data_IF_094460326328
#
_entry.id   IF_094460326328
#
_cell.length_a   1.000
_cell.length_b   1.000
_cell.length_c   1.000
_cell.angle_alpha   90.00
_cell.angle_beta   90.00
_cell.angle_gamma   90.00
#
_symmetry.space_group_name_H-M   'P 1'
#
loop_
_entity.id
_entity.type
_entity.pdbx_description
1 polymer ?
#
# COMPACT_ATOMS: atom_id res chain seq x y z
N UNK A 1 -11.05 7.24 18.45
CA UNK A 1 -11.55 6.07 17.39
C UNK A 1 -12.87 6.53 17.10
N UNK A 2 -13.79 6.66 17.70
CA UNK A 2 -15.37 7.17 16.94
C UNK A 2 -15.29 8.24 16.01
N UNK A 3 -14.74 9.39 16.07
CA UNK A 3 -14.74 10.26 15.36
C UNK A 3 -13.89 9.88 13.74
N UNK A 4 -13.29 9.28 13.61
CA UNK A 4 -12.16 8.46 12.37
C UNK A 4 -13.11 7.95 11.91
N UNK A 5 -13.92 6.74 12.82
CA UNK A 5 -14.77 5.59 12.04
C UNK A 5 -15.90 6.02 11.55
N UNK A 6 -16.03 7.23 12.16
CA UNK A 6 -17.65 7.83 11.69
C UNK A 6 -16.83 9.13 10.59
N UNK A 7 -16.23 9.67 10.12
CA UNK A 7 -15.43 10.21 9.19
C UNK A 7 -15.41 9.54 8.08
N UNK A 8 -14.30 7.94 8.01
CA UNK A 8 -14.45 6.76 7.66
C UNK A 8 -15.42 6.40 6.96
N UNK A 9 -16.61 6.15 7.05
CA UNK A 9 -18.00 5.84 7.04
C UNK A 9 -18.73 6.99 6.08
N UNK A 10 -18.60 8.47 6.57
CA UNK A 10 -18.96 9.21 5.86
C UNK A 10 -18.29 9.27 4.50
N UNK A 11 -16.92 9.31 4.13
CA UNK A 11 -16.48 9.32 3.23
C UNK A 11 -16.81 8.01 2.05
N UNK A 12 -17.21 6.78 2.53
CA UNK A 12 -17.56 6.00 1.91
C UNK A 12 -19.19 5.94 1.24
N UNK A 13 -19.63 6.73 2.24
CA UNK A 13 -21.20 6.67 1.87
C UNK A 13 -21.27 8.28 1.08
N UNK A 14 -20.29 9.06 0.81
CA UNK A 14 -20.15 10.26 0.07
C UNK A 14 -19.67 9.82 -1.35
N UNK A 15 -19.04 8.71 -1.67
CA UNK A 15 -18.95 8.08 -2.50
C UNK A 15 -19.96 8.02 -4.08
N UNK A 16 -19.34 8.42 -5.04
CA UNK A 16 -20.34 8.23 -6.41
C UNK A 16 -20.76 7.11 -6.79
N UNK A 17 -22.18 6.62 -7.32
CA UNK A 17 -22.25 5.39 -7.52
C UNK A 17 -22.22 5.27 -9.35
N UNK A 18 -22.84 6.58 -9.86
CA UNK A 18 -23.05 6.39 -10.95
C UNK A 18 -22.19 7.58 -11.90
N UNK A 19 -21.92 8.07 -13.18
CA UNK A 19 -21.35 8.91 -14.09
C UNK A 19 -22.41 9.97 -13.60
N UNK A 20 -23.54 9.84 -13.45
CA UNK A 20 -25.06 10.81 -13.55
C UNK A 20 -24.49 11.50 -12.57
N UNK A 21 -24.47 10.41 -11.20
CA UNK A 21 -23.92 11.66 -9.70
C UNK A 21 -22.70 12.59 -9.94
N UNK A 22 -21.76 12.02 -10.63
CA UNK A 22 -20.51 12.34 -11.03
C UNK A 22 -20.34 13.64 -11.29
N UNK A 23 -21.34 13.77 -12.64
CA UNK A 23 -21.90 15.06 -13.52
C UNK A 23 -22.48 15.90 -12.99
N UNK A 24 -23.39 15.45 -11.93
CA UNK A 24 -24.35 16.40 -11.07
C UNK A 24 -23.18 17.13 -10.02
N UNK A 25 -22.14 16.28 -9.35
CA UNK A 25 -21.22 17.00 -8.42
C UNK A 25 -20.65 17.74 -9.31
N UNK A 26 -19.95 17.90 -10.66
CA UNK A 26 -19.10 18.25 -11.41
C UNK A 26 -19.80 19.73 -11.56
N UNK A 27 -20.93 19.53 -11.96
CA UNK A 27 -22.00 20.93 -12.27
C UNK A 27 -22.29 21.58 -10.89
N UNK A 28 -22.69 20.98 -10.06
CA UNK A 28 -22.75 21.97 -8.46
C UNK A 28 -21.48 22.26 -8.18
N UNK A 29 -20.14 21.91 -9.11
CA UNK A 29 -18.58 22.48 -8.39
C UNK A 29 -18.41 23.79 -8.84
N UNK A 30 -19.07 23.95 -10.22
CA UNK A 30 -18.70 24.84 -10.79
C UNK A 30 -17.24 25.13 -11.92
N UNK A 31 -16.86 25.24 -12.86
CA UNK A 31 -15.53 24.69 -13.62
C UNK A 31 -14.60 25.81 -13.51
N UNK A 32 -13.83 25.58 -12.75
CA UNK A 32 -12.48 26.04 -12.07
C UNK A 32 -11.73 24.85 -11.33
N UNK A 33 -10.85 24.04 -12.36
CA UNK A 33 -9.82 23.59 -12.01
C UNK A 33 -9.05 22.48 -12.63
N UNK A 34 -8.97 22.72 -13.91
CA UNK A 34 -7.26 22.93 -15.05
C UNK A 34 -6.27 22.87 -13.90
N UNK A 35 -5.71 22.26 -12.92
CA UNK A 35 -3.97 22.34 -12.92
C UNK A 35 -3.45 21.01 -12.88
N UNK A 36 -2.73 21.28 -14.40
CA UNK A 36 -1.56 20.27 -14.24
C UNK A 36 -0.74 20.11 -13.63
N UNK A 37 -0.26 18.95 -12.51
CA UNK A 37 0.40 18.74 -12.26
C UNK A 37 1.76 18.16 -12.75
N UNK A 38 2.37 19.76 -13.56
CA UNK A 38 3.77 19.72 -14.31
C UNK A 38 4.79 19.68 -13.00
N UNK A 39 5.39 18.19 -13.29
CA UNK A 39 7.06 18.27 -12.36
C UNK A 39 7.76 18.85 -13.69
N UNK A 40 7.96 20.03 -13.40
CA UNK A 40 9.38 20.51 -14.21
C UNK A 40 10.85 19.73 -14.28
N UNK A 41 11.10 19.45 -15.43
CA UNK A 41 12.26 18.91 -15.10
C UNK A 41 12.96 19.01 -16.85
N UNK A 42 13.76 20.53 -16.58
CA UNK A 42 14.37 21.13 -18.20
C UNK A 42 15.06 20.13 -18.81
N UNK A 43 15.00 19.20 -19.98
CA UNK A 43 16.18 19.50 -21.11
C UNK A 43 15.44 19.97 -22.36
N UNK A 44 15.91 20.66 -23.41
CA UNK A 44 16.25 20.71 -24.62
C UNK A 44 16.53 19.69 -25.28
N UNK A 45 15.32 19.46 -26.71
CA UNK A 45 15.89 19.77 -28.27
C UNK A 45 14.92 20.17 -28.80
N UNK A 46 15.17 21.34 -30.08
CA UNK A 46 14.26 21.75 -30.67
C UNK A 46 14.04 21.28 -31.74
N UNK A 47 13.25 20.82 -32.97
CA UNK A 47 13.10 20.60 -33.61
C UNK A 47 11.38 21.41 -34.03
N UNK A 48 11.52 22.50 -35.13
CA UNK A 48 9.91 22.89 -35.17
C UNK A 48 9.67 21.44 -36.30
N UNK A 49 7.82 21.44 -36.33
CA UNK A 49 7.25 20.42 -37.38
C UNK A 49 6.08 21.14 -37.04
N UNK A 50 5.62 22.57 -37.85
CA UNK A 50 4.82 22.84 -38.13
C UNK A 50 3.68 21.94 -38.85
N UNK A 51 2.04 22.07 -38.02
CA UNK A 51 1.21 20.92 -38.16
C UNK A 51 -0.20 21.60 -37.92
N UNK A 52 -0.46 22.37 -38.51
CA UNK A 52 -2.17 22.28 -38.65
C UNK A 52 -3.45 22.82 -37.53
N UNK A 53 -4.04 23.34 -37.45
CA UNK A 53 -5.30 23.52 -36.35
C UNK A 53 -6.05 23.00 -37.30
N UNK A 54 -6.70 21.98 -36.82
CA UNK A 54 -7.84 21.01 -37.35
C UNK A 54 -8.59 21.49 -36.47
N UNK A 55 -9.23 22.35 -36.40
CA UNK A 55 -11.12 22.19 -35.82
C UNK A 55 -11.63 20.75 -36.10
N UNK A 56 -12.06 19.80 -35.43
CA UNK A 56 -12.73 19.19 -35.91
C UNK A 56 -13.62 18.98 -34.68
N UNK A 57 -15.13 20.00 -35.31
CA UNK A 57 -16.47 19.64 -34.17
C UNK A 57 -16.83 18.36 -35.17
N UNK A 58 -17.21 17.74 -34.29
CA UNK A 58 -18.41 16.50 -34.55
C UNK A 58 -17.91 15.39 -35.07
N UNK A 59 -18.02 14.67 -34.00
CA UNK A 59 -19.03 13.34 -33.85
C UNK A 59 -18.18 12.30 -32.44
N UNK A 60 -17.07 12.63 -31.80
CA UNK A 60 -16.39 11.80 -30.83
C UNK A 60 -16.60 12.80 -29.35
N UNK A 61 -17.37 14.04 -29.02
CA UNK A 61 -17.31 15.09 -27.90
C UNK A 61 -17.78 14.35 -27.58
N UNK A 62 -18.69 13.60 -27.37
CA UNK A 62 -19.95 13.01 -26.29
C UNK A 62 -19.30 11.46 -25.77
N UNK A 63 -18.50 10.75 -26.64
CA UNK A 63 -17.45 9.36 -26.33
C UNK A 63 -16.42 9.93 -25.07
N UNK A 64 -15.69 11.14 -25.84
CA UNK A 64 -14.66 11.31 -24.85
C UNK A 64 -15.05 12.01 -23.33
N UNK A 65 -16.47 12.60 -23.60
CA UNK A 65 -17.45 12.92 -22.07
C UNK A 65 -17.88 11.56 -21.42
N UNK A 66 -17.77 10.92 -21.83
CA UNK A 66 -18.42 9.81 -21.06
C UNK A 66 -17.35 8.65 -21.04
N UNK A 67 -16.49 8.92 -21.09
CA UNK A 67 -14.93 7.95 -20.85
C UNK A 67 -14.82 8.70 -19.67
N UNK A 68 -14.51 10.13 -19.69
CA UNK A 68 -14.11 10.89 -19.09
C UNK A 68 -14.76 10.84 -17.46
N UNK A 69 -16.65 10.80 -17.55
CA UNK A 69 -16.82 10.79 -16.50
C UNK A 69 -16.59 9.29 -15.83
N UNK A 70 -16.76 7.95 -16.18
CA UNK A 70 -15.89 7.33 -15.81
C UNK A 70 -14.68 6.81 -15.23
N UNK A 71 -13.63 7.74 -15.96
CA UNK A 71 -12.57 7.55 -15.22
C UNK A 71 -12.27 8.39 -13.44
N UNK A 72 -13.25 9.51 -13.54
CA UNK A 72 -13.42 10.55 -12.52
C UNK A 72 -14.11 9.51 -11.50
N UNK A 73 -15.49 8.92 -12.51
CA UNK A 73 -15.93 7.66 -11.13
C UNK A 73 -15.33 7.23 -10.46
N UNK A 74 -14.17 6.10 -11.24
CA UNK A 74 -13.31 5.12 -10.67
C UNK A 74 -12.31 5.57 -9.68
N UNK A 75 -11.62 7.13 -9.76
CA UNK A 75 -10.63 7.97 -8.53
C UNK A 75 -11.57 8.45 -7.62
N UNK A 76 -13.13 8.70 -7.67
CA UNK A 76 -13.83 8.93 -6.41
C UNK A 76 -14.35 8.34 -5.82
N UNK A 77 -14.50 6.50 -6.38
CA UNK A 77 -14.67 5.70 -5.87
C UNK A 77 -13.43 5.21 -5.12
N UNK A 78 -12.21 5.31 -5.58
CA UNK A 78 -11.32 4.37 -4.86
C UNK A 78 -10.82 5.66 -4.04
N UNK A 79 -10.98 6.54 -3.53
CA UNK A 79 -10.53 7.81 -2.55
C UNK A 79 -10.24 7.64 -1.04
N UNK A 80 -11.63 6.78 -1.16
CA UNK A 80 -11.90 6.45 0.62
C UNK A 80 -11.06 5.12 0.63
N UNK A 81 -11.06 4.06 -0.24
CA UNK A 81 -10.33 2.84 -0.22
C UNK A 81 -8.63 3.05 -0.13
N UNK A 82 -8.07 4.04 -0.96
CA UNK A 82 -6.65 4.23 -1.12
C UNK A 82 -6.28 5.17 0.11
N UNK A 83 -7.29 6.24 0.87
CA UNK A 83 -7.43 6.74 2.20
C UNK A 83 -7.05 6.06 3.20
N UNK A 84 -7.94 4.97 3.34
CA UNK A 84 -7.91 3.66 4.39
C UNK A 84 -6.47 3.05 4.20
N UNK A 85 -5.99 2.85 3.36
CA UNK A 85 -4.94 2.34 2.62
C UNK A 85 -3.69 2.68 3.40
N UNK A 86 -3.25 4.18 2.96
CA UNK A 86 -1.96 5.21 3.30
C UNK A 86 -2.40 4.92 4.60
N UNK A 87 -3.39 5.10 5.52
CA UNK A 87 -3.05 5.20 6.53
C UNK A 87 -2.79 4.06 7.58
N UNK A 88 -3.54 2.48 6.97
CA UNK A 88 -3.23 1.65 8.05
C UNK A 88 -1.37 0.79 7.26
N UNK A 89 -1.04 1.74 5.67
CA UNK A 89 0.47 0.84 5.99
C UNK A 89 1.20 1.97 6.57
N UNK A 90 0.97 3.52 6.68
CA UNK A 90 1.74 4.12 7.53
C UNK A 90 2.15 4.07 9.02
N UNK A 91 0.76 3.34 9.86
CA UNK A 91 0.96 2.40 11.08
C UNK A 91 1.53 1.18 11.54
N UNK A 92 1.35 0.61 10.16
CA UNK A 92 2.40 -0.78 9.80
C UNK A 92 3.77 -0.14 9.75
N UNK A 93 4.13 0.93 8.94
CA UNK A 93 5.35 0.82 9.16
C UNK A 93 6.25 1.42 9.70
N UNK A 94 5.28 2.05 10.96
CA UNK A 94 5.79 2.74 12.70
C UNK A 94 6.26 1.37 13.40
N UNK A 95 5.32 0.80 13.31
CA UNK A 95 5.43 -1.11 13.99
C UNK A 95 6.48 -1.44 13.57
N UNK A 96 6.86 -1.99 12.17
CA UNK A 96 8.04 -2.40 11.79
C UNK A 96 8.89 -2.15 11.72
N UNK A 97 9.43 -1.04 11.66
CA UNK A 97 10.67 -0.12 11.59
C UNK A 97 10.88 0.18 12.94
N UNK A 98 10.01 -0.04 14.09
CA UNK A 98 10.52 -0.04 15.36
C UNK A 98 10.74 -1.54 15.77
N UNK A 99 10.39 -2.56 14.75
CA UNK A 99 10.85 -3.76 15.55
C UNK A 99 12.02 -4.08 14.11
N UNK A 100 12.46 -3.70 13.23
CA UNK A 100 14.09 -3.55 12.97
C UNK A 100 14.70 -2.88 13.45
N UNK A 101 14.61 -1.84 13.93
CA UNK A 101 15.04 -1.02 14.62
C UNK A 101 16.04 -1.74 16.20
N UNK A 102 15.06 -2.34 16.34
CA UNK A 102 15.16 -3.46 17.91
C UNK A 102 15.96 -4.76 17.60
N UNK A 103 15.39 -5.23 16.48
CA UNK A 103 16.70 -6.17 16.05
C UNK A 103 18.08 -6.28 15.88
N UNK A 104 18.54 -4.63 14.96
CA UNK A 104 19.52 -3.96 15.28
C UNK A 104 20.23 -4.13 16.52
N UNK A 105 19.48 -3.34 17.44
CA UNK A 105 20.05 -3.01 18.95
C UNK A 105 20.60 -4.68 19.63
N UNK A 106 19.59 -6.02 19.46
CA UNK A 106 19.54 -7.11 19.89
C UNK A 106 21.38 -7.46 19.14
N UNK A 107 21.31 -7.51 17.54
CA UNK A 107 22.44 -8.44 16.91
C UNK A 107 23.78 -7.35 17.47
N UNK A 108 23.49 -5.84 17.34
CA UNK A 108 24.50 -5.07 17.19
C UNK A 108 25.30 -5.19 19.30
N UNK A 109 24.66 -5.87 20.24
CA UNK A 109 24.55 -5.72 21.57
C UNK A 109 25.13 -4.56 21.88
N UNK A 110 24.34 -3.76 21.92
CA UNK A 110 24.48 -2.08 22.52
C UNK A 110 23.87 -1.89 23.65
N UNK A 111 24.85 -1.24 24.30
CA UNK A 111 24.91 -1.40 26.02
C UNK A 111 23.99 0.01 26.23
N UNK A 112 23.29 0.67 25.92
CA UNK A 112 22.21 1.89 26.48
C UNK A 112 20.99 1.50 25.76
N UNK A 113 20.66 0.85 24.93
CA UNK A 113 19.36 0.35 24.37
C UNK A 113 18.78 -0.69 25.13
N UNK A 114 19.10 -1.36 26.28
CA UNK A 114 18.10 -2.13 27.50
C UNK A 114 17.45 -1.64 27.86
N UNK A 115 17.20 -0.18 28.17
CA UNK A 115 16.00 -0.03 29.18
C UNK A 115 14.87 0.92 28.43
N UNK A 116 15.80 0.35 26.66
CA UNK A 116 13.99 1.22 26.08
C UNK A 116 13.42 -0.33 25.21
N UNK A 117 13.80 -1.40 26.01
CA UNK A 117 13.62 -2.63 24.88
C UNK A 117 12.37 -3.09 25.37
N UNK A 118 11.47 -2.64 26.49
CA UNK A 118 10.36 -3.05 27.18
C UNK A 118 9.00 -1.45 26.32
N UNK A 119 9.75 -0.52 26.32
CA UNK A 119 9.05 0.21 25.05
C UNK A 119 9.02 -0.27 23.41
N UNK A 120 10.52 -0.65 23.31
CA UNK A 120 9.92 -1.03 21.51
C UNK A 120 9.38 -2.35 21.57
N UNK A 121 8.83 -3.19 22.65
CA UNK A 121 8.33 -4.37 22.78
C UNK A 121 6.74 -3.76 22.62
N UNK A 122 6.29 -2.72 22.96
CA UNK A 122 5.04 -2.05 23.50
C UNK A 122 4.72 -1.31 22.66
N UNK A 123 5.58 -1.16 21.97
CA UNK A 123 5.26 -0.15 20.34
C UNK A 123 4.79 -1.22 18.91
N UNK A 124 5.77 -2.39 19.28
CA UNK A 124 5.69 -3.76 18.17
C UNK A 124 4.24 -4.15 18.48
N UNK A 125 3.59 -3.88 19.67
CA UNK A 125 2.69 -4.68 20.00
C UNK A 125 1.18 -4.52 18.76
N UNK A 126 1.36 -3.41 18.33
CA UNK A 126 0.44 -2.85 17.22
C UNK A 126 0.93 -3.83 16.35
N UNK A 127 1.66 -4.52 15.47
CA UNK A 127 2.16 -5.23 14.54
C UNK A 127 1.42 -5.95 14.17
N UNK A 128 0.54 -7.09 14.71
CA UNK A 128 0.02 -8.10 14.78
C UNK A 128 -1.44 -7.83 14.38
N UNK A 129 -1.75 -6.72 15.13
CA UNK A 129 -3.32 -5.90 14.54
C UNK A 129 -3.47 -5.55 13.10
N UNK A 130 -2.26 -4.29 12.82
CA UNK A 130 -1.36 -4.42 11.87
C UNK A 130 -1.65 -5.00 10.55
N UNK A 131 -0.66 -5.75 11.32
CA UNK A 131 -0.98 -7.10 9.89
C UNK A 131 -2.49 -7.95 9.71
N UNK A 132 -3.52 -7.90 10.53
CA UNK A 132 -4.23 -8.58 10.08
C UNK A 132 -5.31 -7.01 8.66
N UNK A 133 -5.16 -5.93 9.55
CA UNK A 133 -5.45 -4.88 8.92
C UNK A 133 -5.07 -4.94 7.44
N UNK A 134 -4.14 -5.25 7.12
CA UNK A 134 -3.27 -4.86 5.66
C UNK A 134 -4.13 -6.45 4.92
N UNK A 135 -4.36 -7.73 5.40
CA UNK A 135 -4.18 -8.82 4.49
C UNK A 135 -5.86 -8.34 4.76
N UNK A 136 -6.47 -8.21 4.90
CA UNK A 136 -8.16 -8.10 5.33
C UNK A 136 -8.08 -6.56 3.64
N UNK A 137 -7.33 -5.87 3.75
CA UNK A 137 -7.73 -4.75 2.59
C UNK A 137 -7.22 -5.27 1.59
N UNK A 138 -5.92 -6.24 1.45
CA UNK A 138 -5.47 -6.98 0.53
C UNK A 138 -6.40 -7.97 -0.40
N UNK A 139 -7.21 -8.80 0.58
CA UNK A 139 -8.07 -9.51 0.26
C UNK A 139 -9.47 -8.90 -0.39
N UNK A 140 -9.46 -7.50 0.15
CA UNK A 140 -10.83 -6.93 -0.48
C UNK A 140 -10.59 -6.78 -2.07
N UNK A 141 -9.32 -5.81 -2.31
CA UNK A 141 -8.63 -6.02 -3.58
C UNK A 141 -8.79 -7.22 -4.48
N UNK A 142 -8.15 -8.00 -4.02
CA UNK A 142 -8.39 -9.54 -4.96
C UNK A 142 -9.74 -9.75 -5.36
N UNK A 143 -10.66 -9.74 -4.20
CA UNK A 143 -12.10 -9.84 -4.92
C UNK A 143 -13.30 -8.98 -5.53
N UNK A 144 -12.06 -7.70 -6.09
CA UNK A 144 -12.87 -6.39 -6.50
C UNK A 144 -13.76 -5.67 -5.77
N UNK A 145 -13.20 -6.09 -4.85
CA UNK A 145 -14.44 -4.76 -3.91
C UNK A 145 -13.85 -3.29 -4.10
N UNK A 146 -12.55 -3.14 -4.74
CA UNK A 146 -12.25 -2.22 -4.70
C UNK A 146 -10.75 -1.64 -5.47
N UNK A 147 -10.92 -0.67 -6.50
CA UNK A 147 -9.52 -0.98 -7.76
C UNK A 147 -8.24 -0.37 -7.46
N UNK A 148 -7.81 -0.49 -6.46
CA UNK A 148 -6.60 0.45 -5.64
C UNK A 148 -5.30 -0.37 -6.89
N UNK A 149 -5.12 -1.95 -6.61
CA UNK A 149 -4.45 -2.08 -7.66
C UNK A 149 -4.49 -2.15 -9.47
N UNK A 150 -4.40 -1.78 -10.29
CA UNK A 150 -5.11 -1.75 -11.52
C UNK A 150 -4.59 -3.00 -12.38
N UNK A 151 -3.25 -3.22 -11.96
CA UNK A 151 -3.12 -5.02 -12.59
C UNK A 151 -3.94 -6.29 -12.08
N UNK A 152 -4.78 -5.98 -11.22
CA UNK A 152 -5.86 -6.94 -10.87
C UNK A 152 -6.84 -7.09 -11.45
N UNK A 153 -7.02 -6.66 -12.68
CA UNK A 153 -7.70 -6.72 -13.59
C UNK A 153 -7.50 -7.45 -14.39
N UNK A 154 -8.36 -8.46 -14.90
CA UNK A 154 -8.18 -9.81 -15.71
C UNK A 154 -8.01 -9.24 -16.97
N UNK A 155 -8.86 -8.01 -17.36
CA UNK A 155 -8.97 -7.63 -18.78
C UNK A 155 -7.43 -7.27 -19.39
N UNK A 156 -6.26 -7.37 -18.55
CA UNK A 156 -5.37 -6.38 -18.93
C UNK A 156 -4.12 -7.33 -19.32
N UNK A 157 -4.77 -8.80 -19.42
CA UNK A 157 -3.81 -9.83 -19.37
C UNK A 157 -4.15 -10.16 -20.52
N UNK A 158 -5.65 -10.21 -21.03
CA UNK A 158 -6.52 -10.85 -21.78
C UNK A 158 -6.06 -10.42 -23.63
N UNK A 159 -5.36 -10.95 -24.51
CA UNK A 159 -4.64 -10.60 -25.93
C UNK A 159 -6.18 -9.94 -26.99
N UNK A 160 -7.08 -10.70 -26.48
CA UNK A 160 -8.09 -9.81 -27.19
C UNK A 160 -9.39 -9.18 -26.24
N UNK A 161 -8.94 -8.49 -25.33
CA UNK A 161 -9.51 -7.26 -24.72
C UNK A 161 -8.93 -6.18 -25.22
N UNK A 162 -9.81 -4.66 -25.72
CA UNK A 162 -9.47 -3.65 -25.53
C UNK A 162 -8.33 -2.72 -24.33
N UNK A 163 -8.56 -3.71 -23.24
CA UNK A 163 -7.84 -2.72 -22.20
C UNK A 163 -6.33 -3.44 -22.46
N UNK A 164 -6.35 -4.89 -23.20
CA UNK A 164 -4.97 -5.35 -23.44
C UNK A 164 -3.40 -4.35 -22.56
N UNK A 165 -2.61 -4.78 -21.84
CA UNK A 165 -1.15 -4.55 -21.59
C UNK A 165 -0.36 -5.40 -21.61
N UNK A 166 0.58 -5.43 -22.50
CA UNK A 166 1.27 -6.47 -22.70
C UNK A 166 2.30 -5.87 -21.38
N UNK A 167 2.84 -4.94 -21.20
CA UNK A 167 3.94 -4.87 -19.99
C UNK A 167 3.29 -5.73 -19.07
N UNK A 168 2.21 -5.33 -18.05
CA UNK A 168 1.42 -6.11 -17.18
C UNK A 168 1.17 -7.57 -17.61
N UNK A 169 0.75 -8.30 -18.78
CA UNK A 169 0.80 -9.84 -19.14
C UNK A 169 2.50 -9.79 -19.14
N UNK A 170 3.13 -9.32 -19.43
CA UNK A 170 4.62 -9.69 -19.24
C UNK A 170 5.09 -10.05 -17.50
N UNK A 171 4.41 -9.71 -16.75
CA UNK A 171 4.53 -9.16 -14.96
C UNK A 171 3.94 -10.23 -14.86
N UNK A 172 2.76 -10.98 -15.11
CA UNK A 172 1.53 -11.64 -14.63
C UNK A 172 1.98 -12.62 -13.84
N UNK A 173 3.31 -13.42 -14.27
CA UNK A 173 3.69 -14.21 -12.92
C UNK A 173 3.90 -14.48 -11.70
N UNK A 174 4.49 -12.87 -11.63
CA UNK A 174 4.68 -12.36 -10.72
C UNK A 174 3.77 -10.95 -9.85
N UNK A 175 2.91 -10.37 -10.46
CA UNK A 175 1.44 -9.92 -10.46
C UNK A 175 0.31 -10.67 -10.51
N UNK A 176 0.40 -12.41 -10.03
CA UNK A 176 -0.54 -12.82 -9.83
C UNK A 176 -1.44 -12.50 -8.46
N UNK A 177 -2.85 -12.12 -8.48
CA UNK A 177 -3.40 -11.88 -7.39
C UNK A 177 -3.29 -12.79 -6.53
N UNK A 178 -3.45 -14.27 -6.09
CA UNK A 178 -3.24 -15.03 -5.23
C UNK A 178 -1.89 -15.43 -4.72
N UNK A 179 -0.55 -15.15 -5.42
CA UNK A 179 0.68 -15.39 -5.45
C UNK A 179 0.76 -14.27 -4.47
N UNK A 180 0.23 -12.79 -4.95
CA UNK A 180 0.34 -11.41 -3.88
C UNK A 180 0.17 -11.71 -2.24
N UNK A 181 -1.07 -12.24 -2.64
CA UNK A 181 -1.86 -12.98 -1.10
C UNK A 181 -1.12 -13.72 -0.26
N UNK A 182 -0.46 -14.50 -1.03
CA UNK A 182 0.72 -15.55 -0.42
C UNK A 182 2.13 -14.98 0.21
N UNK A 183 2.01 -14.49 -0.58
CA UNK A 183 3.49 -13.78 -0.20
C UNK A 183 3.61 -12.53 0.70
N UNK A 184 2.41 -11.72 0.62
CA UNK A 184 1.74 -10.58 1.61
C UNK A 184 1.85 -11.48 3.16
N UNK A 185 1.65 -12.63 2.90
CA UNK A 185 1.19 -13.72 3.88
C UNK A 185 2.65 -14.45 5.00
N UNK A 186 3.34 -14.42 3.80
CA UNK A 186 4.65 -15.36 4.50
C UNK A 186 5.33 -14.18 4.98
N UNK A 187 5.80 -12.79 4.78
CA UNK A 187 6.10 -11.87 5.62
C UNK A 187 5.79 -11.08 6.34
N UNK A 188 4.34 -11.12 6.60
CA UNK A 188 3.31 -11.03 7.76
C UNK A 188 3.82 -11.77 8.50
N UNK A 189 3.35 -12.88 8.69
CA UNK A 189 4.50 -14.46 9.67
C UNK A 189 5.57 -14.13 9.69
N UNK A 190 6.33 -13.80 8.96
CA UNK A 190 7.62 -13.64 9.67
C UNK A 190 7.99 -12.49 10.70
N UNK A 191 7.69 -11.52 10.37
CA UNK A 191 7.65 -10.35 11.32
C UNK A 191 6.58 -10.58 12.64
N UNK A 192 5.86 -11.21 12.29
CA UNK A 192 5.15 -11.62 13.68
C UNK A 192 5.61 -12.73 14.64
N UNK A 193 6.15 -13.75 13.78
CA UNK A 193 6.82 -14.71 14.30
C UNK A 193 8.16 -14.29 15.19
N UNK A 194 8.88 -13.63 14.71
CA UNK A 194 10.04 -12.69 15.04
C UNK A 194 9.58 -12.07 16.63
N UNK A 195 8.99 -10.73 16.07
CA UNK A 195 8.35 -10.10 17.25
C UNK A 195 8.04 -11.22 18.24
N UNK A 196 7.11 -11.67 18.12
CA UNK A 196 6.32 -12.81 19.17
C UNK A 196 7.79 -13.84 19.62
N UNK A 197 9.13 -13.97 19.14
CA UNK A 197 9.74 -15.56 19.55
C UNK A 197 10.93 -14.19 20.97
N UNK A 198 10.76 -13.09 20.16
CA UNK A 198 11.95 -11.98 20.50
C UNK A 198 11.15 -11.51 22.12
N UNK A 199 9.98 -11.07 22.30
CA UNK A 199 9.56 -10.67 22.97
C UNK A 199 9.29 -12.15 24.54
N UNK A 200 8.98 -12.83 23.68
CA UNK A 200 8.96 -14.45 24.64
C UNK A 200 10.24 -14.85 25.59
N UNK A 201 11.72 -14.57 24.84
CA UNK A 201 12.83 -14.89 25.04
C UNK A 201 13.65 -13.76 26.25
N UNK A 202 12.87 -13.04 25.86
CA UNK A 202 13.66 -11.32 26.77
C UNK A 202 12.67 -11.21 27.90
N UNK A 203 11.60 -11.91 27.93
CA UNK A 203 10.66 -11.99 29.50
C UNK A 203 11.44 -13.25 29.82
N UNK A 204 12.01 -14.78 29.21
CA UNK A 204 12.34 -15.35 29.97
C UNK A 204 13.83 -15.27 30.13
N UNK A 205 14.15 -14.48 29.55
CA UNK A 205 15.54 -13.90 30.13
C UNK A 205 15.87 -12.82 31.40
N UNK A 206 14.87 -12.55 31.89
CA UNK A 206 14.21 -12.09 33.46
C UNK A 206 14.59 -12.62 34.32
N UNK A 207 14.40 -14.01 34.33
CA UNK A 207 14.05 -14.56 35.16
C UNK A 207 14.80 -15.91 35.05
N UNK A 208 16.12 -15.94 33.89
CA UNK A 208 16.93 -16.87 34.01
C UNK A 208 18.43 -16.38 34.65
N UNK A 209 18.96 -17.58 35.23
CA UNK A 209 20.52 -17.72 35.74
C UNK A 209 21.38 -17.22 34.47
N UNK A 210 20.70 -18.08 33.31
CA UNK A 210 22.14 -18.07 32.03
C UNK A 210 21.85 -17.21 31.14
N UNK A 211 22.23 -17.13 30.44
CA UNK A 211 22.75 -16.47 28.79
C UNK A 211 21.73 -16.71 27.59
N UNK A 212 21.20 -17.70 28.13
CA UNK A 212 20.69 -18.75 26.95
C UNK A 212 19.77 -17.99 26.15
N UNK A 213 19.15 -17.73 26.38
CA UNK A 213 17.45 -16.77 25.92
C UNK A 213 18.35 -15.40 25.16
N UNK A 214 18.98 -14.95 25.41
CA UNK A 214 19.85 -13.96 25.42
C UNK A 214 20.67 -14.25 23.78
N UNK A 215 21.57 -15.68 24.07
CA UNK A 215 21.94 -15.98 22.87
C UNK A 215 21.06 -16.37 21.66
N UNK A 216 19.78 -16.97 21.99
CA UNK A 216 18.37 -17.46 21.24
C UNK A 216 18.38 -16.28 20.58
N UNK A 217 18.16 -15.23 21.03
CA UNK A 217 17.27 -13.49 20.57
C UNK A 217 18.36 -13.09 19.75
N UNK A 218 19.24 -13.42 19.86
CA UNK A 218 20.90 -12.49 19.30
C UNK A 218 20.56 -13.18 18.10
N UNK A 219 20.82 -14.67 17.84
CA UNK A 219 20.84 -15.26 16.51
C UNK A 219 19.81 -15.49 15.53
N UNK A 220 18.63 -15.34 16.37
CA UNK A 220 17.11 -14.87 15.49
C UNK A 220 17.21 -13.45 15.02
N UNK A 221 17.56 -12.08 16.02
CA UNK A 221 17.88 -10.85 16.09
C UNK A 221 18.36 -10.98 14.15
N UNK A 222 19.77 -11.48 14.21
CA UNK A 222 20.75 -11.41 12.34
C UNK A 222 19.91 -12.27 11.58
N UNK A 223 19.12 -13.68 11.90
CA UNK A 223 18.36 -14.13 11.26
C UNK A 223 17.05 -12.80 10.31
N UNK A 224 16.31 -12.48 11.31
CA UNK A 224 15.76 -11.65 11.21
C UNK A 224 15.76 -10.13 9.99
N UNK A 225 16.62 -9.76 10.14
CA UNK A 225 17.02 -8.77 9.51
C UNK A 225 17.67 -8.94 8.37
N UNK A 226 18.22 -10.48 7.78
CA UNK A 226 18.18 -10.67 6.36
C UNK A 226 17.26 -10.90 5.62
N UNK A 227 15.54 -11.64 6.56
CA UNK A 227 14.62 -11.60 6.27
C UNK A 227 13.84 -10.48 5.82
N UNK A 228 14.17 -9.49 7.19
CA UNK A 228 13.51 -7.94 6.37
C UNK A 228 13.97 -7.30 5.45
N UNK A 229 15.14 -7.63 5.11
CA UNK A 229 15.75 -6.61 4.53
C UNK A 229 15.33 -7.13 3.04
N UNK A 230 15.23 -8.63 2.70
CA UNK A 230 15.14 -8.86 1.15
C UNK A 230 13.45 -8.70 1.27
N UNK A 231 12.48 -8.92 2.49
CA UNK A 231 11.20 -8.88 2.05
C UNK A 231 10.34 -7.28 2.25
N UNK A 232 11.23 -6.43 2.42
CA UNK A 232 11.18 -5.09 2.30
C UNK A 232 11.23 -4.68 1.29
N UNK A 233 12.35 -4.98 0.42
CA UNK A 233 12.78 -4.66 -1.00
C UNK A 233 11.13 -5.16 -1.36
N UNK A 234 10.87 -6.26 -1.95
CA UNK A 234 9.74 -6.82 -2.07
C UNK A 234 8.71 -6.42 -2.06
N UNK A 235 8.07 -5.31 -0.88
CA UNK A 235 6.81 -4.94 -0.30
C UNK A 235 7.38 -3.63 -0.82
N UNK A 236 8.19 -2.82 -0.74
CA UNK A 236 8.04 -1.50 -1.35
C UNK A 236 7.72 -1.59 -2.82
#
# INVERSE_FOLDING_TARGET
MVVGALGMLAGFLGAPSTTAEVKEMMAAHGDGHGTSHDTAADTHNTAMGEHGVTEGHGENAHDDEEAHLEHVLHQLQNRPWSALYVASFFFFMIALGTLAFYAIQHAAQAGWSPVLFRVMEGITAYLPWASVIIIILLLLSVFHVNHIFHWMDGDLINPESPKYDKLIAGKSGWLNPMWFIVRAVIYLLGFNLYRYFSRKWTLNQDNAEDNRWFKKNFKLAAGFLVFFIYTESMMS
#
